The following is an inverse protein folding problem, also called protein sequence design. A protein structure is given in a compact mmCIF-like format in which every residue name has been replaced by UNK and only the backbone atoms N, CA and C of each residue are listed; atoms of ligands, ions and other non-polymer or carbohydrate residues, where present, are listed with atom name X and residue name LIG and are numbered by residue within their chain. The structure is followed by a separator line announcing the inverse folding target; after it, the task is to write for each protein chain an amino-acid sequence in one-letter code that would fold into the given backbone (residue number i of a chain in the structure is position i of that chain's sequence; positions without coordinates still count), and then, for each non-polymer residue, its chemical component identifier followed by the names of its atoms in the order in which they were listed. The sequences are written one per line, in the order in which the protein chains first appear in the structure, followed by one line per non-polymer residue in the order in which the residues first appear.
data_IF_253659077845
#
_entry.id   IF_253659077845
#
_cell.length_a   1.000
_cell.length_b   1.000
_cell.length_c   1.000
_cell.angle_alpha   90.00
_cell.angle_beta   90.00
_cell.angle_gamma   90.00
#
_symmetry.space_group_name_H-M   'P 1'
#
loop_
_entity.id
_entity.type
_entity.pdbx_description
1 polymer ?
#
# COMPACT_ATOMS: atom_id res chain seq x y z
N UNK A 1 14.39 -6.80 4.31
CA UNK A 1 13.40 -6.94 4.18
C UNK A 1 13.17 -8.28 3.71
N UNK A 2 12.22 -9.14 3.99
CA UNK A 2 11.47 -10.80 3.21
C UNK A 2 10.22 -10.53 2.60
N UNK A 3 10.72 -11.53 1.64
CA UNK A 3 9.52 -12.03 0.44
C UNK A 3 8.66 -13.23 0.77
N UNK A 4 7.89 -12.94 0.55
CA UNK A 4 6.60 -14.72 0.72
C UNK A 4 6.00 -14.43 -1.45
N UNK A 5 5.86 -15.68 -1.62
CA UNK A 5 5.30 -15.75 -2.88
C UNK A 5 3.89 -16.45 -2.45
N UNK A 6 3.05 -15.95 -3.50
CA UNK A 6 1.66 -17.13 -3.25
C UNK A 6 1.20 -17.16 -4.63
N UNK A 7 1.26 -18.35 -5.03
CA UNK A 7 0.58 -19.02 -6.36
C UNK A 7 -1.15 -19.09 -6.64
N UNK A 8 -1.45 -18.65 -7.67
CA UNK A 8 -2.94 -18.75 -7.73
C UNK A 8 -3.69 -20.01 -8.03
N UNK A 9 -4.56 -19.96 -7.21
CA UNK A 9 -5.07 -21.53 -7.10
C UNK A 9 -6.32 -21.38 -7.89
N UNK A 10 -6.44 -22.77 -8.20
CA UNK A 10 -7.86 -22.71 -8.94
C UNK A 10 -8.93 -23.05 -8.06
N UNK A 11 -10.49 -22.57 -8.30
CA UNK A 11 -11.37 -22.02 -7.34
C UNK A 11 -11.85 -23.49 -6.61
N UNK A 12 -11.23 -24.34 -8.04
CA UNK A 12 -12.17 -26.26 -7.84
C UNK A 12 -11.36 -26.47 -6.51
N UNK A 13 -9.90 -26.28 -6.52
CA UNK A 13 -9.19 -26.79 -6.08
C UNK A 13 -9.29 -26.92 -4.38
N UNK A 14 -9.46 -25.23 -4.32
CA UNK A 14 -10.02 -24.78 -2.99
C UNK A 14 -10.81 -24.76 -2.16
N UNK A 15 -12.13 -25.51 -2.92
CA UNK A 15 -13.03 -26.16 -2.07
C UNK A 15 -12.33 -27.25 -1.55
N UNK A 16 -11.55 -27.84 -1.80
CA UNK A 16 -11.41 -28.93 -0.82
C UNK A 16 -9.97 -29.06 0.12
N UNK A 17 -9.57 -27.23 0.25
CA UNK A 17 -8.34 -27.02 1.16
C UNK A 17 -9.01 -27.51 2.62
N UNK A 18 -7.90 -27.87 3.53
CA UNK A 18 -8.41 -27.77 4.92
C UNK A 18 -8.15 -26.02 5.29
N UNK A 19 -8.34 -26.33 6.70
CA UNK A 19 -8.04 -24.96 7.30
C UNK A 19 -6.89 -24.41 7.18
N UNK A 20 -5.49 -25.30 7.40
CA UNK A 20 -4.15 -25.36 7.16
C UNK A 20 -3.80 -25.00 5.78
N UNK A 21 -4.17 -25.66 4.90
CA UNK A 21 -3.91 -24.90 3.52
C UNK A 21 -4.55 -23.83 2.91
N UNK A 22 -5.77 -23.30 3.69
CA UNK A 22 -6.66 -22.25 3.83
C UNK A 22 -6.07 -20.92 4.03
N UNK A 23 -5.26 -21.23 5.25
CA UNK A 23 -4.20 -20.23 5.83
C UNK A 23 -2.87 -20.18 5.09
N UNK A 24 -1.99 -20.90 4.38
CA UNK A 24 -1.18 -20.96 4.01
C UNK A 24 -1.15 -20.32 2.34
N UNK A 25 -2.37 -20.34 2.02
CA UNK A 25 -2.78 -19.63 0.54
C UNK A 25 -2.97 -18.87 0.34
N UNK A 26 -3.81 -18.37 1.56
CA UNK A 26 -4.50 -17.46 1.24
C UNK A 26 -4.36 -15.55 2.59
N UNK A 27 -3.99 -16.29 3.59
CA UNK A 27 -4.02 -15.78 5.00
C UNK A 27 -2.63 -15.22 4.93
N UNK A 28 -2.23 -13.60 4.94
CA UNK A 28 -0.78 -12.92 5.23
C UNK A 28 -0.99 -12.97 6.97
N UNK A 29 -0.22 -13.62 7.63
CA UNK A 29 -0.30 -13.60 8.73
C UNK A 29 -0.32 -12.37 9.80
N UNK A 30 1.12 -11.99 9.20
CA UNK A 30 2.47 -11.05 9.76
C UNK A 30 2.62 -9.85 8.65
N UNK A 31 2.26 -8.99 9.35
CA UNK A 31 2.39 -7.86 8.29
C UNK A 31 3.46 -6.96 8.42
N UNK A 32 4.12 -6.99 9.84
CA UNK A 32 4.96 -6.09 10.95
C UNK A 32 6.28 -6.57 11.23
N UNK A 33 7.37 -6.21 11.00
CA UNK A 33 8.30 -6.87 11.98
C UNK A 33 8.95 -5.65 12.56
N UNK A 34 9.93 -5.05 13.79
CA UNK A 34 10.80 -4.39 13.60
C UNK A 34 11.76 -4.41 13.00
N UNK A 35 12.32 -3.37 12.55
CA UNK A 35 13.28 -3.14 11.58
C UNK A 35 13.11 -3.87 10.46
N UNK A 36 12.15 -4.22 10.14
CA UNK A 36 11.97 -5.30 8.91
C UNK A 36 10.61 -4.61 7.60
N UNK A 37 10.82 -4.89 6.23
CA UNK A 37 9.84 -4.86 5.46
C UNK A 37 9.37 -6.28 4.87
N UNK A 38 8.08 -6.45 5.25
CA UNK A 38 7.92 -8.12 4.79
C UNK A 38 6.54 -7.84 3.67
N UNK A 39 6.62 -8.71 2.77
CA UNK A 39 6.14 -8.31 1.55
C UNK A 39 5.50 -9.48 1.21
N UNK A 40 4.46 -9.54 0.60
CA UNK A 40 3.97 -11.23 0.06
C UNK A 40 3.35 -10.84 -1.53
N UNK A 41 3.95 -11.27 -2.35
CA UNK A 41 3.77 -11.43 -3.99
C UNK A 41 2.49 -12.46 -4.25
N UNK A 42 1.54 -11.65 -4.44
CA UNK A 42 0.18 -12.88 -5.34
C UNK A 42 0.39 -12.57 -6.94
N UNK A 43 0.55 -14.24 -7.15
CA UNK A 43 0.06 -14.17 -8.60
C UNK A 43 -1.27 -13.89 -8.96
N UNK A 44 -2.07 -13.78 -8.31
CA UNK A 44 -3.96 -13.45 -8.19
C UNK A 44 -3.58 -12.02 -8.60
N UNK A 45 -3.95 -11.58 -9.47
CA UNK A 45 -3.95 -9.90 -10.00
C UNK A 45 -2.14 -9.12 -10.12
N UNK A 46 -1.61 -9.97 -9.41
CA UNK A 46 -0.01 -9.80 -9.30
C UNK A 46 0.31 -8.35 -8.12
N UNK A 47 -0.48 -8.38 -6.98
CA UNK A 47 -0.44 -7.90 -6.03
C UNK A 47 0.39 -8.32 -5.36
N UNK A 48 1.08 -7.37 -4.30
CA UNK A 48 1.92 -7.06 -2.90
C UNK A 48 1.50 -6.25 -2.51
N UNK A 49 1.06 -7.35 -1.27
CA UNK A 49 0.44 -6.76 0.21
C UNK A 49 1.90 -6.87 1.00
N UNK A 50 1.55 -5.75 1.81
CA UNK A 50 2.81 -6.16 3.09
C UNK A 50 2.98 -4.95 3.99
N UNK A 51 3.83 -5.04 4.74
CA UNK A 51 4.13 -3.71 5.74
C UNK A 51 5.73 -3.61 6.00
N UNK A 52 6.09 -1.95 6.56
CA UNK A 52 7.28 -1.81 6.60
C UNK A 52 7.31 -1.36 8.32
N UNK A 53 7.81 -2.16 9.53
CA UNK A 53 7.76 -1.43 10.59
C UNK A 53 9.53 -0.42 11.19
N UNK A 54 9.70 0.53 10.45
CA UNK A 54 11.02 1.10 10.99
C UNK A 54 10.73 1.80 12.69
N UNK A 55 11.80 0.78 13.30
CA UNK A 55 11.88 1.05 14.87
C UNK A 55 13.12 2.09 14.88
N UNK A 56 14.47 1.53 14.59
CA UNK A 56 15.72 1.98 14.96
C UNK A 56 16.56 2.51 13.84
N UNK A 57 16.26 2.13 12.38
CA UNK A 57 16.78 2.04 11.53
C UNK A 57 15.77 2.51 10.18
N UNK A 58 16.39 3.56 9.35
CA UNK A 58 15.61 3.77 8.38
C UNK A 58 15.73 2.26 7.79
N UNK A 59 14.31 2.15 6.70
CA UNK A 59 14.15 0.76 5.74
C UNK A 59 14.28 1.14 4.27
N UNK A 60 15.29 1.01 3.62
CA UNK A 60 14.69 0.80 2.43
C UNK A 60 14.23 0.05 1.51
N UNK A 61 12.82 0.08 0.69
CA UNK A 61 12.37 -0.76 -0.36
C UNK A 61 13.46 -1.50 -1.47
N UNK A 62 13.82 -2.36 -1.09
CA UNK A 62 14.59 -3.03 -2.38
C UNK A 62 13.47 -3.81 -3.32
N UNK A 63 14.12 -4.04 -4.48
CA UNK A 63 13.43 -4.97 -5.67
C UNK A 63 13.67 -6.86 -5.17
N UNK A 64 13.35 -7.33 -5.70
CA UNK A 64 13.80 -9.08 -5.86
C UNK A 64 13.43 -9.80 -7.54
N UNK A 65 13.83 -10.93 -7.46
CA UNK A 65 14.34 -11.28 -8.51
C UNK A 65 12.96 -11.56 -9.62
N UNK A 66 12.13 -12.41 -8.88
CA UNK A 66 10.49 -12.39 -9.18
C UNK A 66 9.97 -11.35 -9.72
N UNK A 67 10.62 -10.27 -9.74
CA UNK A 67 9.73 -8.76 -10.02
C UNK A 67 10.67 -8.22 -11.28
N UNK A 68 11.73 -8.83 -12.20
CA UNK A 68 13.05 -8.81 -12.76
C UNK A 68 12.90 -6.92 -13.32
N UNK A 69 13.01 -6.59 -11.89
CA UNK A 69 13.31 -5.14 -12.61
C UNK A 69 14.36 -4.42 -11.44
N UNK A 70 15.00 -3.79 -12.27
CA UNK A 70 16.32 -2.92 -11.47
C UNK A 70 15.68 -2.10 -10.26
N UNK A 71 14.48 -1.62 -9.72
CA UNK A 71 14.25 -0.95 -8.29
C UNK A 71 12.20 -1.64 -8.27
N UNK A 72 12.03 -1.46 -7.43
CA UNK A 72 10.58 -2.07 -7.15
C UNK A 72 9.47 -1.15 -8.05
N UNK A 73 9.63 0.03 -7.62
CA UNK A 73 8.32 0.70 -8.51
C UNK A 73 8.60 0.70 -10.22
N UNK A 74 9.47 0.09 -10.80
CA UNK A 74 9.80 0.35 -12.33
C UNK A 74 8.97 -0.06 -13.40
N UNK A 75 7.43 -0.76 -13.11
CA UNK A 75 6.39 -0.95 -13.36
C UNK A 75 5.39 -1.35 -12.51
N UNK A 76 5.40 -0.76 -11.32
CA UNK A 76 4.60 -0.53 -10.19
C UNK A 76 4.24 0.54 -9.44
N UNK A 77 3.06 1.02 -9.37
CA UNK A 77 2.70 1.80 -8.57
C UNK A 77 2.47 1.41 -7.11
N UNK A 78 2.60 2.06 -6.18
CA UNK A 78 1.98 2.03 -4.65
C UNK A 78 1.50 2.71 -4.00
N UNK A 79 0.35 1.96 -2.90
CA UNK A 79 -0.54 2.91 -1.64
C UNK A 79 0.21 2.79 -0.29
N UNK A 80 0.67 3.40 0.49
CA UNK A 80 0.67 3.41 2.02
C UNK A 80 -0.20 4.13 2.31
N UNK A 81 -0.18 3.21 3.70
CA UNK A 81 -1.23 3.76 4.82
C UNK A 81 -0.47 3.62 5.75
N UNK A 82 -0.48 4.75 6.93
CA UNK A 82 0.42 4.74 8.11
C UNK A 82 -0.78 4.58 9.26
N UNK A 83 -0.58 3.33 9.89
CA UNK A 83 -1.12 3.06 10.57
C UNK A 83 -0.56 2.81 12.73
N UNK A 84 0.52 3.40 12.45
CA UNK A 84 1.24 2.80 13.71
C UNK A 84 1.45 4.67 13.96
N UNK A 85 2.76 4.91 14.76
CA UNK A 85 3.05 6.31 15.06
C UNK A 85 3.82 7.32 14.22
N UNK A 86 3.61 8.23 14.16
CA UNK A 86 4.24 9.40 13.28
C UNK A 86 5.75 8.57 12.47
N UNK A 87 5.54 9.12 11.07
CA UNK A 87 7.16 8.69 10.36
C UNK A 87 7.06 9.65 9.15
N UNK A 88 8.28 9.20 8.75
CA UNK A 88 8.30 10.11 7.30
C UNK A 88 8.78 8.47 5.83
N UNK A 89 8.62 9.06 4.57
CA UNK A 89 8.55 8.41 3.99
C UNK A 89 8.86 9.69 2.84
N UNK A 90 10.52 8.82 2.11
CA UNK A 90 11.43 9.59 1.22
C UNK A 90 11.56 8.62 0.12
N UNK A 91 10.97 9.63 -1.24
CA UNK A 91 10.72 9.31 -2.45
C UNK A 91 12.21 10.14 -3.10
N UNK A 92 12.98 9.25 -3.83
CA UNK A 92 14.12 9.76 -4.59
C UNK A 92 14.87 11.68 -3.68
N UNK A 93 14.55 11.39 -2.49
CA UNK A 93 15.22 12.63 -1.94
C UNK A 93 14.28 13.32 -1.28
N UNK A 94 13.06 12.89 -1.99
CA UNK A 94 11.82 13.77 -1.00
C UNK A 94 11.26 13.63 -0.18
N UNK A 95 11.19 14.25 0.86
CA UNK A 95 10.47 13.92 2.30
C UNK A 95 8.77 14.21 2.57
N UNK A 96 8.22 12.82 2.63
CA UNK A 96 6.74 13.32 3.33
C UNK A 96 6.84 12.32 4.54
N UNK A 97 6.24 13.61 5.50
CA UNK A 97 5.67 13.49 6.66
C UNK A 97 4.09 12.68 6.41
N UNK A 98 4.20 11.53 6.96
CA UNK A 98 3.68 11.25 7.02
C UNK A 98 2.56 10.29 8.56
N UNK A 99 1.21 11.13 9.11
CA UNK A 99 1.48 10.70 10.56
C UNK A 99 0.01 9.49 10.47
N UNK A 100 -0.46 8.84 11.85
CA UNK A 100 -1.54 7.71 12.00
C UNK A 100 -2.60 8.15 10.96
N UNK A 101 -2.91 7.20 10.44
CA UNK A 101 -4.26 7.39 9.54
C UNK A 101 -4.19 7.96 8.21
N UNK A 102 -2.99 8.63 7.94
CA UNK A 102 -2.71 9.17 6.82
C UNK A 102 -2.07 8.15 5.51
N UNK A 103 -2.10 8.80 4.65
CA UNK A 103 -1.46 7.65 3.51
C UNK A 103 -0.78 8.81 2.25
N UNK A 104 -0.11 7.93 1.08
CA UNK A 104 0.38 8.21 0.04
C UNK A 104 0.38 7.53 -0.71
N UNK A 105 0.12 7.97 -2.27
CA UNK A 105 0.12 7.45 -3.39
C UNK A 105 1.36 7.72 -4.09
N UNK A 106 2.34 6.74 -4.68
CA UNK A 106 3.29 6.69 -5.12
C UNK A 106 3.15 6.23 -6.35
N UNK A 107 3.69 6.83 -7.24
CA UNK A 107 3.70 6.75 -8.86
C UNK A 107 5.06 5.65 -9.12
N UNK A 108 4.19 4.71 -10.05
CA UNK A 108 5.30 4.15 -10.98
C UNK A 108 6.88 4.91 -11.76
N UNK A 109 8.08 4.88 -11.62
CA UNK A 109 8.88 5.08 -11.86
C UNK A 109 9.74 6.14 -10.86
N UNK A 110 9.31 5.66 -9.45
CA UNK A 110 10.09 6.09 -8.29
C UNK A 110 11.38 5.15 -8.25
N UNK A 111 12.63 5.51 -8.11
CA UNK A 111 13.63 4.36 -7.87
C UNK A 111 13.99 4.54 -6.34
N UNK A 112 13.92 5.36 -5.46
CA UNK A 112 13.45 4.99 -3.91
C UNK A 112 13.01 5.57 -3.19
N UNK A 113 12.88 4.53 -2.26
CA UNK A 113 11.74 4.45 -1.41
C UNK A 113 12.44 4.16 -0.08
N UNK A 114 12.41 4.91 0.93
CA UNK A 114 12.75 4.73 1.92
C UNK A 114 11.61 5.08 3.08
N UNK A 115 11.84 4.06 4.31
CA UNK A 115 10.56 4.66 5.74
C UNK A 115 11.42 4.89 6.98
N UNK A 116 11.57 5.74 7.56
CA UNK A 116 11.54 5.77 8.77
C UNK A 116 10.47 6.21 9.70
N UNK A 117 10.80 6.39 11.51
CA UNK A 117 9.76 6.48 12.61
C UNK A 117 10.29 7.60 13.03
N UNK A 118 9.56 8.61 13.28
CA UNK A 118 9.83 9.47 14.23
C UNK A 118 10.23 9.87 15.55
N UNK A 119 9.52 8.43 16.29
CA UNK A 119 9.81 7.88 17.16
C UNK A 119 9.90 6.83 17.63
N UNK A 120 11.24 6.05 17.65
CA UNK A 120 11.18 4.54 18.38
C UNK A 120 10.09 3.88 19.33
N UNK A 121 9.64 4.55 20.23
CA UNK A 121 8.45 4.08 21.64
C UNK A 121 7.59 4.10 20.82
N UNK A 122 6.97 4.88 19.44
CA UNK A 122 6.04 4.58 19.14
C UNK A 122 6.11 4.68 17.42
N UNK A 123 6.38 3.14 17.14
CA UNK A 123 6.94 3.25 15.43
C UNK A 123 6.31 3.78 14.28
N UNK A 124 6.43 3.88 13.32
CA UNK A 124 5.11 4.04 12.36
C UNK A 124 4.79 2.42 11.61
N UNK A 125 4.00 2.04 11.77
CA UNK A 125 3.56 0.75 10.98
C UNK A 125 3.09 1.49 9.57
N UNK A 126 3.68 1.25 8.55
CA UNK A 126 3.45 1.86 6.89
C UNK A 126 2.87 0.41 6.02
N UNK A 127 1.38 0.23 6.13
CA UNK A 127 1.22 -0.70 5.60
C UNK A 127 0.86 -0.14 3.84
N UNK A 128 1.36 -1.62 3.34
CA UNK A 128 1.87 -1.11 1.80
C UNK A 128 0.62 -1.91 0.93
N UNK A 129 0.77 -1.36 0.24
CA UNK A 129 0.20 -2.15 -1.41
C UNK A 129 0.29 -1.61 -2.63
N UNK A 130 0.61 -2.80 -3.61
CA UNK A 130 1.16 -2.47 -5.15
C UNK A 130 0.68 -2.98 -5.93
N UNK A 131 0.62 -2.50 -6.92
CA UNK A 131 -0.03 -3.35 -8.22
C UNK A 131 0.75 -2.95 -9.99
N UNK A 132 0.49 -3.52 -10.32
CA UNK A 132 1.33 -3.15 -11.59
C UNK A 132 0.74 -2.06 -12.57
N UNK A 133 1.38 -1.06 -13.11
CA UNK A 133 1.03 0.03 -13.40
C UNK A 133 1.66 0.01 -15.04
N UNK A 134 0.60 0.61 -15.73
CA UNK A 134 0.92 1.02 -16.96
C UNK A 134 1.17 2.31 -17.35
N UNK A 135 1.12 3.61 -16.95
CA UNK A 135 1.83 4.84 -16.61
C UNK A 135 2.25 5.32 -15.65
N UNK A 136 3.05 6.61 -15.64
CA UNK A 136 3.13 6.92 -14.61
C UNK A 136 2.30 8.18 -14.31
N UNK A 137 1.90 8.53 -12.35
CA UNK A 137 1.17 9.33 -12.12
C UNK A 137 1.79 10.02 -11.14
N UNK A 138 1.61 11.23 -11.07
CA UNK A 138 2.26 11.85 -9.88
C UNK A 138 2.13 11.21 -8.37
N UNK A 139 3.16 11.34 -7.28
CA UNK A 139 2.68 11.01 -6.03
C UNK A 139 1.99 12.16 -5.33
N UNK A 140 1.21 11.92 -4.89
CA UNK A 140 -0.39 12.35 -4.21
C UNK A 140 -0.15 11.82 -2.47
N UNK A 141 0.12 12.58 -1.30
CA UNK A 141 -0.06 13.05 0.41
C UNK A 141 -1.73 12.93 0.08
N UNK A 142 -1.77 11.84 0.83
CA UNK A 142 -3.65 11.75 1.45
C UNK A 142 -3.51 12.12 3.20
N UNK A 143 -4.34 13.23 3.03
CA UNK A 143 -4.20 13.28 4.62
C UNK A 143 -5.98 13.51 5.08
N UNK A 144 -5.63 12.91 6.48
CA UNK A 144 -7.49 12.95 7.00
C UNK A 144 -8.03 14.56 6.76
N UNK A 145 -9.36 14.69 6.69
CA UNK A 145 -9.98 15.80 6.88
C UNK A 145 -9.93 16.07 7.80
N UNK A 146 -9.56 17.45 8.42
CA UNK A 146 -9.64 17.70 9.51
C UNK A 146 -11.59 18.46 9.95
N UNK A 147 -12.38 18.11 11.34
CA UNK A 147 -13.52 18.27 10.99
C UNK A 147 -13.97 19.40 11.41
N UNK A 148 -14.96 20.01 10.59
CA UNK A 148 -15.24 21.28 10.53
C UNK A 148 -14.40 22.37 9.89
N UNK A 149 -13.23 21.56 8.79
CA UNK A 149 -12.53 22.36 7.71
C UNK A 149 -13.03 21.58 6.57
N UNK A 150 -13.13 22.47 5.56
CA UNK A 150 -13.77 21.93 4.06
C UNK A 150 -12.61 21.28 3.66
N UNK A 151 -12.26 19.77 3.34
CA UNK A 151 -10.94 19.20 2.84
C UNK A 151 -10.61 19.84 1.79
N UNK A 152 -9.52 19.90 1.77
CA UNK A 152 -8.63 20.72 0.23
C UNK A 152 -8.39 19.77 -1.17
N UNK A 153 -9.16 20.02 -1.67
CA UNK A 153 -9.38 19.35 -3.17
C UNK A 153 -7.50 18.73 -3.13
N UNK A 154 -7.92 17.21 -3.04
CA UNK A 154 -6.83 16.39 -2.98
C UNK A 154 -7.05 15.04 -1.98
N UNK A 155 -7.68 16.09 -0.66
CA UNK A 155 -8.16 14.68 0.00
C UNK A 155 -8.56 13.47 0.08
N UNK A 156 -8.38 12.67 1.17
CA UNK A 156 -9.19 10.97 0.99
C UNK A 156 -10.53 11.04 0.37
N UNK A 157 -11.63 12.42 0.76
CA UNK A 157 -12.70 12.74 0.03
C UNK A 157 -12.99 12.25 -1.62
N UNK A 158 -11.88 13.07 -1.08
CA UNK A 158 -11.94 13.90 -3.05
C UNK A 158 -10.71 12.56 -3.39
N UNK A 159 -10.55 11.87 -3.13
CA UNK A 159 -9.17 10.72 -4.14
C UNK A 159 -10.55 10.10 -4.73
N UNK A 160 -11.34 9.63 -4.57
CA UNK A 160 -12.38 8.90 -5.43
C UNK A 160 -13.14 9.86 -5.78
N UNK A 161 -13.24 10.97 -6.24
CA UNK A 161 -13.75 11.82 -7.38
C UNK A 161 -12.86 12.36 -8.06
N UNK A 162 -11.25 12.78 -7.68
CA UNK A 162 -9.94 12.31 -8.26
C UNK A 162 -9.85 11.48 -9.58
N UNK A 163 -9.52 9.86 -8.40
CA UNK A 163 -9.03 9.20 -8.91
C UNK A 163 -10.34 8.73 -9.90
N UNK A 164 -11.68 9.17 -9.84
CA UNK A 164 -12.28 9.14 -11.11
C UNK A 164 -12.19 10.10 -12.38
N UNK A 165 -11.24 10.62 -12.43
CA UNK A 165 -11.11 12.00 -12.83
C UNK A 165 -10.18 12.07 -13.39
N UNK A 166 -8.64 11.40 -12.65
CA UNK A 166 -7.42 11.10 -13.11
C UNK A 166 -7.24 10.02 -14.56
N UNK A 167 -7.45 10.34 -15.56
CA UNK A 167 -7.59 9.16 -16.47
C UNK A 167 -6.50 8.65 -16.93
N UNK A 168 -6.73 6.96 -16.39
CA UNK A 168 -6.05 5.70 -16.50
C UNK A 168 -5.61 5.40 -15.36
N UNK A 169 -5.52 5.96 -13.99
CA UNK A 169 -5.17 5.57 -12.90
C UNK A 169 -5.69 4.00 -12.91
N UNK A 170 -4.84 2.74 -12.68
CA UNK A 170 -4.91 1.71 -12.52
C UNK A 170 -6.48 1.69 -11.34
N UNK A 171 -7.54 1.23 -11.87
CA UNK A 171 -8.64 0.82 -10.76
C UNK A 171 -8.92 -0.11 -9.75
N UNK A 172 -7.53 -1.00 -9.83
CA UNK A 172 -7.10 -1.76 -8.64
C UNK A 172 -6.65 -1.52 -7.49
N UNK A 173 -5.22 -0.74 -7.89
CA UNK A 173 -4.86 0.33 -7.09
C UNK A 173 -5.86 1.15 -5.86
N UNK A 174 -6.68 1.47 -6.91
CA UNK A 174 -7.54 2.64 -6.22
C UNK A 174 -8.56 1.83 -4.94
N UNK A 175 -9.20 0.91 -5.42
CA UNK A 175 -10.25 0.11 -4.99
C UNK A 175 -9.55 -0.12 -3.49
N UNK A 176 -7.96 -0.68 -3.97
CA UNK A 176 -7.97 -1.92 -2.70
C UNK A 176 -6.87 -0.85 -1.40
N UNK A 177 -6.56 0.93 -2.21
CA UNK A 177 -6.45 2.31 -1.42
C UNK A 177 -7.70 2.33 -0.72
N UNK A 178 -8.59 2.36 -0.91
CA UNK A 178 -10.35 3.06 -0.49
C UNK A 178 -10.79 1.22 0.09
N UNK A 179 -10.50 0.33 -0.03
CA UNK A 179 -10.72 -0.88 0.87
C UNK A 179 -9.94 -1.15 2.63
N UNK A 180 -8.59 -0.36 2.11
CA UNK A 180 -7.96 -0.21 3.09
C UNK A 180 -8.71 0.96 4.54
N UNK A 181 -10.10 1.40 4.56
CA UNK A 181 -10.07 1.56 5.59
C UNK A 181 -9.63 3.09 5.75
N UNK A 182 -9.40 4.26 4.54
CA UNK A 182 -9.07 5.68 4.72
C UNK A 182 -10.25 6.86 5.17
N UNK A 183 -11.40 5.88 4.63
CA UNK A 183 -12.62 6.84 4.19
C UNK A 183 -13.68 6.00 5.23
N UNK A 184 -14.63 6.69 5.82
CA UNK A 184 -15.74 5.87 6.57
C UNK A 184 -17.03 6.22 5.66
N UNK A 185 -17.10 7.57 4.76
CA UNK A 185 -17.52 7.68 4.00
C UNK A 185 -17.60 6.73 2.20
N UNK A 186 -16.37 5.89 2.77
CA UNK A 186 -16.29 5.27 1.07
C UNK A 186 -17.29 3.81 1.35
N UNK A 187 -17.88 3.96 2.47
CA UNK A 187 -18.70 2.36 2.72
C UNK A 187 -19.89 2.77 2.11
N UNK A 188 -20.45 3.78 1.86
CA UNK A 188 -21.74 3.96 1.18
C UNK A 188 -20.85 3.77 -0.61
N UNK A 189 -20.22 3.15 -1.56
CA UNK A 189 -20.00 3.81 -2.27
C UNK A 189 -19.38 2.03 -2.61
N UNK A 190 -19.44 1.16 -2.17
CA UNK A 190 -19.10 -0.16 -1.97
C UNK A 190 -20.78 -1.10 -2.26
N UNK A 191 -21.46 0.01 -2.00
CA UNK A 191 -23.19 -0.59 -2.07
C UNK A 191 -23.75 0.04 -4.00
N UNK A 192 -22.84 0.87 -4.19
CA UNK A 192 -23.09 0.96 -5.65
C UNK A 192 -22.56 0.13 -6.82
N UNK A 193 -21.75 -1.01 -6.65
CA UNK A 193 -21.55 -1.49 -7.75
C UNK A 193 -21.87 -3.16 -7.48
N UNK A 194 -22.75 -3.74 -7.02
CA UNK A 194 -23.00 -4.84 -6.97
C UNK A 194 -24.29 -5.01 -7.93
#
# INVERSE_FOLDING_TARGET
MKFDIRYANHPDDSKHYDTKELREKYLIEKLFAEDDILLTYSHQDRIIAGGAMPVKEKLSLGTFKELATNFFLERREMGVINIGGAGTITLDGKVYNIGFKEGIYIGMGTKEVTFASDDPSKPAKFYLNSSPAHKSYPTVKITKPVEGVPAPEGTAYCIQRHLGTVEGMNKRTINQFIIGGVCQSCQQIGRAHV
#
